data_IF_926353953962
#
_entry.id   IF_926353953962
#
_cell.length_a   1.000
_cell.length_b   1.000
_cell.length_c   1.000
_cell.angle_alpha   90.00
_cell.angle_beta   90.00
_cell.angle_gamma   90.00
#
_symmetry.space_group_name_H-M   'P 1'
#
loop_
_entity.id
_entity.type
_entity.pdbx_description
1 polymer ?
#
# COMPACT_ATOMS: atom_id res chain seq x y z
N UNK A 1 20.37 -9.72 16.68
CA UNK A 1 20.17 -9.24 14.88
C UNK A 1 19.30 -9.50 14.38
N UNK A 2 18.24 -9.54 14.99
CA UNK A 2 16.64 -10.32 14.44
C UNK A 2 16.01 -9.11 14.21
N UNK A 3 16.08 -8.20 14.48
CA UNK A 3 14.98 -7.22 14.71
C UNK A 3 14.86 -6.46 13.44
N UNK A 4 15.92 -6.53 12.66
CA UNK A 4 16.48 -5.86 11.14
C UNK A 4 15.82 -6.42 10.46
N UNK A 5 15.65 -7.95 10.30
CA UNK A 5 15.28 -8.71 9.32
C UNK A 5 13.41 -9.09 9.58
N UNK A 6 13.36 -8.78 10.91
CA UNK A 6 11.39 -8.85 10.97
C UNK A 6 10.66 -7.38 10.27
N UNK A 7 11.63 -6.12 10.57
CA UNK A 7 11.30 -4.94 10.36
C UNK A 7 11.22 -5.10 8.72
N UNK A 8 12.31 -5.66 7.81
CA UNK A 8 11.88 -5.75 6.10
C UNK A 8 10.79 -6.50 5.64
N UNK A 9 10.12 -7.71 6.71
CA UNK A 9 8.83 -8.17 6.48
C UNK A 9 7.92 -7.27 6.37
N UNK A 10 8.23 -6.41 7.49
CA UNK A 10 6.95 -5.64 7.21
C UNK A 10 7.11 -4.03 5.86
N UNK A 11 7.59 -4.21 5.52
CA UNK A 11 7.61 -3.28 4.50
C UNK A 11 7.29 -3.68 3.04
N UNK A 12 6.26 -2.57 2.97
CA UNK A 12 5.34 -2.68 1.64
C UNK A 12 5.62 -2.21 0.85
N UNK A 13 6.03 -2.55 -0.27
CA UNK A 13 6.84 -1.38 -1.40
C UNK A 13 5.92 -1.55 -2.55
N UNK A 14 5.86 -0.30 -3.49
CA UNK A 14 4.80 -0.19 -4.66
C UNK A 14 4.77 -1.37 -5.64
N UNK A 15 4.05 -2.12 -6.26
CA UNK A 15 3.63 -3.53 -6.45
C UNK A 15 3.34 -4.70 -5.55
N UNK A 16 3.55 -4.28 -4.31
CA UNK A 16 3.34 -5.74 -3.32
C UNK A 16 1.51 -5.72 -3.31
N UNK A 17 1.18 -6.89 -3.77
CA UNK A 17 -0.15 -7.57 -3.59
C UNK A 17 -0.42 -7.27 -1.81
N UNK A 18 -1.39 -6.66 -1.82
CA UNK A 18 -1.85 -6.39 -0.20
C UNK A 18 -3.46 -6.47 0.05
N UNK A 19 -3.77 -6.77 1.48
CA UNK A 19 -5.41 -6.73 2.10
C UNK A 19 -5.78 -5.20 2.66
N UNK A 20 -6.35 -4.96 1.72
CA UNK A 20 -7.23 -4.29 2.53
C UNK A 20 -8.31 -3.88 3.25
N UNK A 21 -7.93 -3.21 4.33
CA UNK A 21 -8.59 -3.32 5.78
C UNK A 21 -8.71 -1.93 6.39
N UNK A 22 -8.51 -1.05 5.46
CA UNK A 22 -9.44 0.59 5.79
C UNK A 22 -10.31 0.87 6.14
N UNK A 23 -10.43 2.07 6.24
CA UNK A 23 -12.22 2.66 6.66
C UNK A 23 -13.01 2.28 5.53
N UNK A 24 -13.17 2.02 4.10
CA UNK A 24 -13.82 2.26 3.00
C UNK A 24 -14.54 0.84 3.05
N UNK A 25 -14.96 0.28 4.13
CA UNK A 25 -15.65 -1.60 4.45
C UNK A 25 -15.63 -2.27 2.95
N UNK A 26 -16.51 -1.82 1.95
CA UNK A 26 -16.82 -1.97 0.75
C UNK A 26 -16.04 -2.82 -0.60
N UNK A 27 -14.57 -1.49 0.20
CA UNK A 27 -13.25 -1.91 -0.59
C UNK A 27 -12.78 -2.87 0.06
N UNK A 28 -12.39 -3.54 1.43
CA UNK A 28 -11.92 -4.89 1.66
C UNK A 28 -11.61 -5.71 0.76
N UNK A 29 -10.40 -5.96 0.59
CA UNK A 29 -10.12 -7.09 0.17
C UNK A 29 -8.39 -7.29 -0.80
N UNK A 30 -8.34 -7.66 -2.08
CA UNK A 30 -6.80 -8.04 -2.15
C UNK A 30 -6.76 -6.96 -3.55
N UNK A 31 -5.64 -6.11 -3.27
CA UNK A 31 -5.42 -5.19 -4.08
C UNK A 31 -3.65 -4.85 -4.08
N UNK A 32 -3.42 -4.58 -5.85
CA UNK A 32 -1.73 -3.96 -6.14
C UNK A 32 -1.43 -2.75 -5.46
N UNK A 33 -0.38 -2.70 -4.30
CA UNK A 33 -0.26 -1.09 -3.89
C UNK A 33 0.43 -0.62 -5.14
N UNK A 34 0.01 0.88 -5.35
CA UNK A 34 0.86 1.81 -6.36
C UNK A 34 0.38 3.19 -5.67
N UNK A 35 2.24 4.13 -6.12
CA UNK A 35 2.26 5.46 -4.96
C UNK A 35 0.85 6.03 -5.38
N UNK A 36 0.91 6.38 -4.38
CA UNK A 36 -0.86 7.63 -4.36
C UNK A 36 -0.51 8.81 -5.74
N UNK A 37 -0.62 8.83 -6.67
CA UNK A 37 -0.39 10.03 -7.56
C UNK A 37 -0.90 11.06 -7.27
N UNK A 38 -1.54 11.37 -5.98
CA UNK A 38 -2.06 12.93 -5.77
C UNK A 38 -0.70 13.79 -5.80
N UNK A 39 -0.96 15.06 -5.92
CA UNK A 39 0.04 15.85 -5.74
C UNK A 39 0.64 16.08 -4.32
N UNK A 40 -0.33 15.92 -3.63
CA UNK A 40 0.14 16.20 -1.71
C UNK A 40 1.19 14.91 -1.73
N UNK A 41 0.89 13.73 -1.96
CA UNK A 41 1.81 12.03 -1.64
C UNK A 41 3.16 12.54 -2.70
N UNK A 42 3.20 12.89 -3.56
CA UNK A 42 4.19 13.55 -4.61
C UNK A 42 5.23 14.40 -3.88
N UNK A 43 4.48 15.44 -3.02
CA UNK A 43 5.00 16.71 -2.82
C UNK A 43 5.99 16.06 -1.72
N UNK A 44 5.28 15.33 -0.73
CA UNK A 44 6.12 14.31 0.42
C UNK A 44 6.69 13.54 0.46
N UNK A 45 7.04 12.96 -0.61
CA UNK A 45 7.83 12.12 -1.21
C UNK A 45 9.16 12.76 -1.84
N UNK A 46 8.98 13.76 -2.03
CA UNK A 46 9.77 14.63 -2.84
C UNK A 46 10.72 15.47 -1.38
N UNK A 47 10.18 15.89 -0.50
CA UNK A 47 10.93 16.44 0.55
C UNK A 47 11.03 15.35 1.27
N UNK A 48 11.21 13.84 0.84
CA UNK A 48 11.78 12.28 1.77
C UNK A 48 10.66 12.58 3.35
N UNK A 49 9.65 12.73 3.51
CA UNK A 49 8.96 12.61 4.35
C UNK A 49 8.60 11.71 4.18
N UNK A 50 8.92 10.06 5.78
CA UNK A 50 8.41 8.76 5.34
C UNK A 50 7.07 8.19 5.71
N UNK A 51 6.46 9.55 4.85
CA UNK A 51 4.61 9.19 4.92
C UNK A 51 4.26 8.39 3.67
N UNK A 52 4.81 7.32 3.25
CA UNK A 52 4.34 6.71 1.60
C UNK A 52 2.85 5.92 2.39
N UNK A 53 2.10 7.00 1.33
CA UNK A 53 0.49 6.42 0.72
C UNK A 53 0.30 5.52 -0.37
N UNK A 54 -0.92 4.69 -0.60
CA UNK A 54 -0.78 3.77 -1.64
C UNK A 54 -2.14 4.45 -2.20
N UNK A 55 -2.21 3.77 -3.72
CA UNK A 55 -3.41 3.82 -4.23
C UNK A 55 -3.03 2.46 -4.65
N UNK A 56 -4.42 1.67 -4.07
CA UNK A 56 -5.25 0.52 -4.61
C UNK A 56 -5.31 0.85 -5.82
N UNK A 57 -4.85 -0.76 -6.57
CA UNK A 57 -5.25 -1.07 -7.98
C UNK A 57 -5.52 -2.25 -8.11
N UNK A 58 -6.85 -2.66 -8.70
CA UNK A 58 -7.00 -3.60 -8.72
C UNK A 58 -6.13 -4.33 -9.95
N UNK A 59 -5.40 -5.75 -9.81
CA UNK A 59 -4.12 -6.15 -10.89
C UNK A 59 -5.03 -6.31 -12.43
N UNK A 60 -6.28 -6.38 -12.36
CA UNK A 60 -6.85 -6.95 -13.59
C UNK A 60 -7.15 -5.10 -14.11
N UNK A 61 -7.36 -4.30 -13.85
CA UNK A 61 -8.00 -3.32 -13.84
C UNK A 61 -9.03 -2.83 -13.86
N UNK A 62 -10.13 -3.98 -13.67
CA UNK A 62 -11.84 -3.60 -13.65
C UNK A 62 -12.61 -2.66 -12.55
N UNK A 63 -11.64 -2.24 -11.80
CA UNK A 63 -12.52 -1.60 -10.34
C UNK A 63 -11.33 -0.51 -10.00
N UNK A 64 -11.69 0.91 -9.55
CA UNK A 64 -10.83 1.36 -9.45
C UNK A 64 -10.73 1.11 -7.70
N UNK A 65 -9.87 1.39 -7.00
CA UNK A 65 -9.36 1.09 -5.61
C UNK A 65 -9.39 2.00 -4.42
N UNK A 66 -9.19 1.80 -3.71
CA UNK A 66 -9.05 3.22 -2.62
C UNK A 66 -7.54 4.16 -2.86
N UNK A 67 -8.21 5.38 -3.13
CA UNK A 67 -7.04 6.25 -3.01
C UNK A 67 -6.32 6.75 -1.68
N UNK A 68 -5.08 7.37 -1.51
CA UNK A 68 -4.81 8.04 -0.31
C UNK A 68 -4.39 6.97 0.95
N UNK A 69 -4.10 5.51 0.46
CA UNK A 69 -4.41 4.92 1.87
C UNK A 69 -3.35 4.92 2.33
N UNK A 70 -3.41 4.59 3.85
CA UNK A 70 -2.22 4.65 4.61
C UNK A 70 -1.63 2.80 5.04
N UNK A 71 -0.02 3.34 4.82
CA UNK A 71 0.60 2.13 5.62
C UNK A 71 -0.44 1.10 6.22
N UNK A 72 -1.09 1.93 7.89
CA UNK A 72 -1.76 0.85 8.33
C UNK A 72 -2.73 0.51 8.02
N UNK A 73 -3.13 0.67 6.98
CA UNK A 73 -4.69 0.48 6.83
C UNK A 73 -4.55 -0.55 5.23
N UNK A 74 -3.27 -1.38 5.53
CA UNK A 74 -3.06 -2.61 4.69
C UNK A 74 -1.55 -3.49 4.98
N UNK A 75 -1.88 -4.91 4.70
CA UNK A 75 -1.05 -5.97 5.48
C UNK A 75 -0.45 -6.27 3.98
N UNK A 76 0.43 -6.47 4.22
CA UNK A 76 1.53 -7.55 2.54
C UNK A 76 0.55 -8.79 2.41
N UNK A 77 0.41 -9.22 1.39
CA UNK A 77 -0.42 -10.88 1.22
C UNK A 77 0.96 -11.30 1.10
N UNK A 78 0.74 -12.11 2.01
CA UNK A 78 2.33 -13.37 1.87
C UNK A 78 1.38 -14.68 0.87
N UNK A 79 0.43 -14.45 -0.39
CA UNK A 79 0.00 -15.29 -1.24
C UNK A 79 0.78 -14.85 -2.45
N UNK A 80 1.92 -15.35 -2.15
CA UNK A 80 2.72 -15.52 -3.66
C UNK A 80 3.30 -17.15 -3.36
N UNK A 81 3.16 -17.94 -4.31
CA UNK A 81 3.38 -19.40 -4.99
C UNK A 81 2.06 -20.06 -5.07
#
# INVERSE_FOLDING_TARGET
MSDTLIRSLDLIEPGDLVVYHGSITDLHGLWLATPCPCGICRAIDQLGLAEVRFALADPWGEQPGPFHVRRQSVTRSFACG
#
